data_IF_838200484001
#
_entry.id   IF_838200484001
#
_cell.length_a   1.000
_cell.length_b   1.000
_cell.length_c   1.000
_cell.angle_alpha   90.00
_cell.angle_beta   90.00
_cell.angle_gamma   90.00
#
_symmetry.space_group_name_H-M   'P 1'
#
loop_
_entity.id
_entity.type
_entity.pdbx_description
1 polymer ?
#
# COMPACT_ATOMS: atom_id res chain seq x y z
N UNK A 1 -1.69 10.91 -1.62
CA UNK A 1 -0.71 11.31 -0.18
C UNK A 1 -0.64 12.08 0.65
N UNK A 2 -0.75 13.27 -0.02
CA UNK A 2 -0.82 14.58 1.07
C UNK A 2 -1.54 14.36 1.91
N UNK A 3 -2.77 14.37 1.74
CA UNK A 3 -3.92 14.50 2.78
C UNK A 3 -3.72 12.92 3.96
N UNK A 4 -2.71 12.02 3.83
CA UNK A 4 -2.04 10.97 4.37
C UNK A 4 -1.46 11.21 5.46
N UNK A 5 -0.10 12.46 4.40
CA UNK A 5 0.96 12.84 5.31
C UNK A 5 0.44 14.05 6.46
N UNK A 6 -0.69 14.70 6.28
CA UNK A 6 -1.64 15.56 6.95
C UNK A 6 -1.83 15.05 8.39
N UNK A 7 -2.54 13.43 8.44
CA UNK A 7 -3.53 13.25 9.05
C UNK A 7 -2.90 11.80 9.69
N UNK A 8 -1.73 11.58 8.96
CA UNK A 8 -1.18 10.12 9.58
C UNK A 8 -0.78 10.47 11.17
N UNK A 9 -1.19 9.30 12.08
CA UNK A 9 -0.51 9.48 13.42
C UNK A 9 -0.13 7.87 14.08
N UNK A 10 0.35 8.18 15.35
CA UNK A 10 1.12 6.89 15.44
C UNK A 10 0.20 6.01 15.84
N UNK A 11 0.06 4.36 15.26
CA UNK A 11 -0.62 3.11 15.41
C UNK A 11 -1.73 3.50 14.51
N UNK A 12 -1.40 4.24 13.12
CA UNK A 12 -2.79 4.40 12.53
C UNK A 12 -3.21 2.98 11.37
N UNK A 13 -3.67 2.94 10.68
CA UNK A 13 -4.71 1.79 9.48
C UNK A 13 -4.73 2.75 8.57
N UNK A 14 -3.61 2.32 7.59
CA UNK A 14 -4.12 3.08 6.69
C UNK A 14 -4.71 2.16 5.47
N UNK A 15 -5.56 2.48 4.55
CA UNK A 15 -6.17 1.59 3.62
C UNK A 15 -5.81 2.47 2.28
N UNK A 16 -5.87 1.39 1.21
CA UNK A 16 -5.62 2.25 0.01
C UNK A 16 -6.00 1.14 -1.01
N UNK A 17 -6.93 2.03 -2.03
CA UNK A 17 -7.59 1.20 -3.05
C UNK A 17 -7.38 1.85 -4.13
N UNK A 18 -6.87 0.78 -4.92
CA UNK A 18 -6.28 1.07 -6.55
C UNK A 18 -5.23 1.92 -6.65
N UNK A 19 -4.24 2.19 -5.14
CA UNK A 19 -2.93 3.46 -5.38
C UNK A 19 -2.07 3.41 -6.47
N UNK A 20 -2.24 2.45 -7.57
CA UNK A 20 -0.94 2.35 -8.82
C UNK A 20 -2.12 2.75 -9.99
N UNK A 21 -3.25 3.25 -9.66
CA UNK A 21 -4.02 3.94 -11.36
C UNK A 21 -3.60 4.86 -11.93
N UNK A 22 -3.33 4.27 -13.18
CA UNK A 22 -2.37 5.69 -14.09
C UNK A 22 -0.91 5.90 -14.14
N UNK A 23 -0.45 4.97 -12.89
CA UNK A 23 0.86 4.76 -12.48
C UNK A 23 2.07 3.93 -13.90
N UNK A 24 3.13 4.94 -14.13
CA UNK A 24 4.26 3.87 -14.92
C UNK A 24 5.20 3.04 -13.62
N UNK A 25 4.93 1.73 -13.88
CA UNK A 25 5.59 0.85 -13.09
C UNK A 25 6.82 1.32 -12.27
N UNK A 26 7.40 1.97 -12.94
CA UNK A 26 8.59 2.96 -11.49
C UNK A 26 7.71 3.44 -10.42
N UNK A 27 6.83 4.57 -10.93
CA UNK A 27 6.14 5.19 -9.78
C UNK A 27 5.23 4.35 -9.03
N UNK A 28 5.05 2.99 -9.59
CA UNK A 28 4.31 2.35 -8.86
C UNK A 28 5.27 1.49 -7.72
N UNK A 29 6.86 1.47 -7.95
CA UNK A 29 7.71 1.03 -6.84
C UNK A 29 8.13 2.42 -5.87
N UNK A 30 7.76 3.71 -6.69
CA UNK A 30 8.12 4.99 -5.73
C UNK A 30 7.02 4.59 -4.63
N UNK A 31 5.76 4.61 -5.19
CA UNK A 31 4.64 4.55 -3.92
C UNK A 31 4.72 3.68 -3.05
N UNK A 32 4.95 2.36 -3.68
CA UNK A 32 5.13 1.22 -1.84
C UNK A 32 6.09 1.27 -1.53
N UNK A 33 7.39 2.21 -1.82
CA UNK A 33 8.52 2.19 -1.13
C UNK A 33 8.33 3.61 0.01
N UNK A 34 7.27 4.33 -0.69
CA UNK A 34 6.70 5.65 0.35
C UNK A 34 5.91 5.32 1.54
N UNK A 35 4.68 4.71 1.10
CA UNK A 35 3.91 3.94 1.79
C UNK A 35 4.63 3.35 2.83
N UNK A 36 5.55 2.14 2.77
CA UNK A 36 6.07 1.54 3.49
C UNK A 36 7.41 2.06 4.45
N UNK A 37 7.74 3.40 3.97
CA UNK A 37 8.49 4.14 4.71
C UNK A 37 7.37 5.13 5.90
N UNK A 38 6.21 5.44 5.45
CA UNK A 38 5.47 5.92 6.52
C UNK A 38 4.75 5.33 7.29
N UNK A 39 4.45 4.10 6.91
CA UNK A 39 4.00 2.96 7.88
C UNK A 39 5.15 2.89 8.90
N UNK A 40 6.22 2.43 8.28
CA UNK A 40 7.40 1.97 9.49
C UNK A 40 7.80 3.41 10.73
N UNK A 41 7.50 4.81 10.22
CA UNK A 41 7.97 5.98 10.96
C UNK A 41 6.54 6.28 11.91
N UNK A 42 5.48 5.76 11.84
CA UNK A 42 4.18 6.39 12.53
C UNK A 42 3.92 5.04 12.85
N UNK A 43 4.76 3.51 12.99
CA UNK A 43 4.89 2.04 13.49
C UNK A 43 2.97 1.79 13.48
N UNK A 44 2.34 2.03 12.30
CA UNK A 44 1.28 2.23 11.42
C UNK A 44 0.66 1.09 10.55
N UNK A 45 -0.07 0.65 10.40
CA UNK A 45 -0.46 -0.66 9.54
C UNK A 45 -1.01 -0.33 8.03
N UNK A 46 -0.88 -1.04 7.21
CA UNK A 46 -1.66 -0.61 5.53
C UNK A 46 -1.84 -1.65 4.90
N UNK A 47 -3.04 -1.22 4.55
CA UNK A 47 -4.12 -2.49 3.74
C UNK A 47 -3.94 -2.19 2.20
N UNK A 48 -3.59 -2.47 1.47
CA UNK A 48 -3.40 -2.04 -0.46
C UNK A 48 -4.85 -3.15 -0.49
N UNK A 49 -5.26 -2.67 -1.62
CA UNK A 49 -6.27 -3.13 -2.25
C UNK A 49 -5.58 -2.76 -3.99
N UNK A 50 -4.61 -3.89 -4.46
CA UNK A 50 -4.03 -3.57 -5.70
C UNK A 50 -4.91 -4.45 -7.08
N UNK A 51 -5.53 -3.58 -7.87
CA UNK A 51 -5.62 -4.29 -9.44
C UNK A 51 -4.79 -4.65 -10.12
N UNK A 52 -3.40 -4.26 -10.10
CA UNK A 52 -2.73 -4.93 -10.94
C UNK A 52 -1.46 -5.82 -9.88
N UNK A 53 -0.59 -7.10 -10.71
CA UNK A 53 0.23 -8.06 -9.85
C UNK A 53 1.27 -7.12 -9.78
N UNK A 54 1.62 -6.03 -10.27
CA UNK A 54 2.92 -5.71 -10.12
C UNK A 54 3.52 -5.55 -8.90
N UNK A 55 2.67 -4.81 -7.88
CA UNK A 55 2.73 -4.65 -6.44
C UNK A 55 2.73 -6.12 -5.86
N UNK A 56 2.19 -6.58 -5.94
CA UNK A 56 2.41 -8.50 -5.12
C UNK A 56 3.88 -8.66 -5.85
N UNK A 57 4.30 -8.75 -6.62
CA UNK A 57 5.71 -8.68 -6.85
C UNK A 57 6.51 -8.18 -5.76
N UNK A 58 6.32 -7.19 -5.56
CA UNK A 58 7.19 -6.29 -4.52
C UNK A 58 6.81 -7.20 -2.90
N UNK A 59 6.19 -7.98 -2.36
CA UNK A 59 5.75 -7.63 -0.94
C UNK A 59 5.89 -9.46 -0.55
N UNK A 60 6.55 -9.98 0.12
CA UNK A 60 6.15 -11.11 0.96
C UNK A 60 5.20 -11.73 0.71
N UNK A 61 4.78 -13.67 0.42
CA UNK A 61 3.96 -14.14 0.09
C UNK A 61 3.27 -14.08 1.30
N UNK A 62 3.73 -14.33 2.43
CA UNK A 62 2.87 -14.25 4.05
C UNK A 62 2.38 -13.08 4.04
N UNK A 63 2.35 -11.87 3.91
CA UNK A 63 1.59 -10.56 3.85
C UNK A 63 0.65 -10.41 2.68
N UNK A 64 0.48 -11.15 1.57
CA UNK A 64 -0.88 -11.02 0.64
C UNK A 64 -1.67 -12.04 1.04
N UNK A 65 -2.73 -11.62 0.83
CA UNK A 65 -4.13 -12.18 1.19
C UNK A 65 -4.98 -11.90 -0.06
N UNK A 66 -5.51 -13.58 -0.87
CA UNK A 66 -5.85 -13.37 -1.81
C UNK A 66 -7.61 -13.80 -1.58
N UNK A 67 -8.41 -12.64 -1.96
CA UNK A 67 -10.02 -12.97 -1.84
C UNK A 67 -10.12 -13.41 -3.30
N UNK A 68 -11.43 -14.73 -3.06
CA UNK A 68 -11.65 -14.96 -4.44
C UNK A 68 -13.17 -15.08 -3.87
N UNK A 69 -13.78 -14.75 -5.42
CA UNK A 69 -15.72 -14.79 -4.76
C UNK A 69 -16.27 -14.10 -3.62
N UNK A 70 -15.71 -13.06 -3.37
CA UNK A 70 -16.23 -12.49 -2.08
C UNK A 70 -15.35 -12.47 -0.73
N UNK A 71 -14.90 -14.04 -0.42
CA UNK A 71 -14.14 -14.73 0.47
C UNK A 71 -12.81 -14.91 0.51
#
# INVERSE_FOLDING_TARGET
MTEIIANIRYDSLIIFDEPETHLHPNAISQLINSIHSLADQFKSYCIIAPHSPIIVQGILSKNIFVIKNGK
#
